data_IF_817845736573
#
_entry.id   IF_817845736573
#
_cell.length_a   1.000
_cell.length_b   1.000
_cell.length_c   1.000
_cell.angle_alpha   90.00
_cell.angle_beta   90.00
_cell.angle_gamma   90.00
#
_symmetry.space_group_name_H-M   'P 1'
#
loop_
_entity.id
_entity.type
_entity.pdbx_description
1 polymer ?
#
# COMPACT_ATOMS: atom_id res chain seq x y z
N UNK A 1 -33.76 -33.94 -15.29
CA UNK A 1 -32.40 -32.98 -15.12
C UNK A 1 -32.60 -31.32 -14.57
N UNK A 2 -31.83 -31.48 -14.00
CA UNK A 2 -31.98 -29.58 -13.70
C UNK A 2 -30.49 -29.31 -14.55
N UNK A 3 -30.39 -27.95 -15.00
CA UNK A 3 -28.73 -27.41 -15.02
C UNK A 3 -28.71 -26.25 -15.05
N UNK A 4 -27.35 -25.93 -13.87
CA UNK A 4 -27.11 -24.62 -13.61
C UNK A 4 -25.62 -24.62 -14.31
N UNK A 5 -25.87 -23.44 -15.23
CA UNK A 5 -24.61 -23.17 -15.72
C UNK A 5 -24.19 -21.59 -15.20
N UNK A 6 -22.92 -21.29 -14.77
CA UNK A 6 -22.62 -19.91 -14.55
C UNK A 6 -21.19 -19.42 -14.62
N UNK A 7 -20.81 -18.08 -15.49
CA UNK A 7 -19.38 -17.37 -15.63
C UNK A 7 -19.17 -17.01 -14.37
N UNK A 8 -17.77 -16.99 -14.23
CA UNK A 8 -17.47 -16.09 -12.79
C UNK A 8 -16.32 -15.42 -13.75
N UNK A 9 -16.78 -13.98 -12.57
CA UNK A 9 -15.81 -12.79 -13.05
C UNK A 9 -14.94 -12.26 -12.07
N UNK A 10 -13.67 -11.73 -12.23
CA UNK A 10 -12.88 -10.76 -11.11
C UNK A 10 -11.54 -11.08 -11.70
N UNK A 11 -11.04 -10.10 -10.45
CA UNK A 11 -9.13 -10.02 -10.81
C UNK A 11 -8.31 -11.11 -10.81
N UNK A 12 -7.92 -11.25 -11.83
CA UNK A 12 -7.04 -12.44 -12.83
C UNK A 12 -5.67 -12.56 -12.19
N UNK A 13 -5.96 -13.39 -10.71
CA UNK A 13 -4.69 -13.59 -9.92
C UNK A 13 -4.41 -15.01 -9.60
N UNK A 14 -3.48 -15.64 -10.56
CA UNK A 14 -3.29 -16.95 -10.97
C UNK A 14 -3.41 -18.02 -9.53
N UNK A 15 -2.50 -16.96 -8.53
CA UNK A 15 -1.94 -17.64 -7.17
C UNK A 15 -3.31 -17.75 -6.35
N UNK A 16 -4.77 -17.04 -6.16
CA UNK A 16 -5.65 -17.38 -5.71
C UNK A 16 -6.86 -17.89 -6.32
N UNK A 17 -6.69 -17.79 -7.03
CA UNK A 17 -7.27 -19.14 -7.97
C UNK A 17 -7.65 -20.07 -7.21
N UNK A 18 -6.53 -20.90 -6.98
CA UNK A 18 -6.51 -22.35 -6.30
C UNK A 18 -7.17 -21.92 -5.12
N UNK A 19 -7.13 -21.28 -4.46
CA UNK A 19 -7.92 -21.04 -3.24
C UNK A 19 -9.49 -20.76 -3.71
N UNK A 20 -9.82 -20.81 -4.37
CA UNK A 20 -11.25 -19.99 -5.29
C UNK A 20 -12.28 -21.72 -5.13
N UNK A 21 -13.41 -21.61 -4.45
CA UNK A 21 -14.66 -22.35 -4.33
C UNK A 21 -15.69 -21.95 -4.91
N UNK A 22 -16.34 -22.83 -5.51
CA UNK A 22 -17.94 -22.58 -5.78
C UNK A 22 -18.84 -23.33 -4.70
N UNK A 23 -19.65 -22.80 -4.44
CA UNK A 23 -20.24 -23.09 -3.02
C UNK A 23 -21.91 -22.52 -3.28
N UNK A 24 -22.75 -24.20 -3.56
CA UNK A 24 -23.96 -23.81 -3.85
C UNK A 24 -24.86 -24.23 -2.77
N UNK A 25 -25.61 -23.38 -2.19
CA UNK A 25 -26.43 -23.38 -1.11
C UNK A 25 -27.82 -23.48 -1.29
N UNK A 26 -29.14 -23.90 -0.48
CA UNK A 26 -30.38 -23.96 -0.63
C UNK A 26 -30.61 -22.56 0.00
N UNK A 27 -31.32 -22.22 -0.75
CA UNK A 27 -32.16 -20.56 0.13
C UNK A 27 -32.95 -20.64 1.03
N UNK A 28 -33.68 -21.76 1.20
CA UNK A 28 -34.51 -21.83 2.07
C UNK A 28 -33.93 -21.99 3.85
N UNK A 29 -32.63 -22.97 3.47
CA UNK A 29 -31.95 -23.24 4.67
C UNK A 29 -30.27 -22.94 4.09
N UNK A 30 -29.80 -21.79 4.55
CA UNK A 30 -28.26 -21.76 3.81
C UNK A 30 -27.22 -22.34 4.73
N UNK A 31 -27.36 -22.89 5.31
CA UNK A 31 -26.73 -23.81 6.20
C UNK A 31 -26.64 -25.19 5.73
N UNK A 32 -27.63 -25.53 4.77
CA UNK A 32 -27.50 -26.66 3.33
C UNK A 32 -26.45 -26.23 2.49
N UNK A 33 -25.29 -26.71 2.68
CA UNK A 33 -24.44 -27.15 1.51
C UNK A 33 -24.98 -27.88 0.48
N UNK A 34 -25.50 -28.29 -1.15
CA UNK A 34 -25.96 -28.47 -2.06
C UNK A 34 -24.82 -29.23 -2.67
N UNK A 35 -23.72 -27.99 -3.04
CA UNK A 35 -22.26 -28.75 -3.76
C UNK A 35 -21.06 -27.52 -3.36
N UNK A 36 -20.15 -28.09 -3.72
CA UNK A 36 -18.84 -27.13 -3.15
C UNK A 36 -17.98 -27.96 -4.46
N UNK A 37 -17.40 -27.16 -4.81
CA UNK A 37 -15.98 -27.81 -5.96
C UNK A 37 -15.15 -26.69 -6.22
N UNK A 38 -13.96 -26.67 -6.52
CA UNK A 38 -12.67 -25.94 -6.96
C UNK A 38 -13.19 -24.98 -8.13
N UNK A 39 -13.21 -23.69 -8.14
CA UNK A 39 -13.49 -22.72 -9.27
C UNK A 39 -12.58 -23.42 -10.73
N UNK A 40 -13.22 -23.50 -11.80
CA UNK A 40 -12.41 -23.94 -13.03
C UNK A 40 -11.62 -23.13 -13.37
N UNK A 41 -10.01 -23.42 -14.22
CA UNK A 41 -9.37 -22.32 -14.95
C UNK A 41 -10.15 -21.73 -15.71
N UNK A 42 -11.21 -22.07 -16.82
CA UNK A 42 -11.70 -21.27 -18.06
C UNK A 42 -13.30 -20.46 -17.06
N UNK A 43 -13.09 -20.46 -15.85
CA UNK A 43 -14.05 -19.47 -15.26
C UNK A 43 -15.52 -19.48 -15.33
N UNK A 44 -15.95 -21.08 -15.96
CA UNK A 44 -17.18 -21.38 -16.15
C UNK A 44 -17.73 -22.94 -15.78
N UNK A 45 -18.51 -22.88 -14.95
CA UNK A 45 -18.95 -24.15 -14.41
C UNK A 45 -20.38 -24.45 -14.78
N UNK A 46 -20.49 -25.71 -15.38
CA UNK A 46 -22.28 -26.08 -15.40
C UNK A 46 -22.31 -27.28 -14.01
N UNK A 47 -23.09 -27.51 -13.36
CA UNK A 47 -23.73 -28.06 -12.43
C UNK A 47 -25.13 -28.85 -12.99
N UNK A 48 -25.22 -30.15 -12.85
CA UNK A 48 -26.36 -31.19 -13.29
C UNK A 48 -27.11 -31.37 -12.01
N UNK A 49 -28.38 -31.95 -12.17
CA UNK A 49 -29.37 -32.68 -11.13
C UNK A 49 -29.35 -31.73 -9.79
N UNK A 50 -29.05 -30.80 -10.03
CA UNK A 50 -29.22 -30.21 -8.44
C UNK A 50 -30.95 -30.01 -7.92
N UNK A 51 -31.42 -30.17 -6.57
CA UNK A 51 -32.37 -30.29 -6.41
C UNK A 51 -33.33 -29.05 -7.28
N UNK A 52 -34.80 -29.64 -7.04
CA UNK A 52 -35.29 -28.15 -7.52
C UNK A 52 -35.71 -27.16 -6.17
N UNK A 53 -35.88 -26.08 -6.02
CA UNK A 53 -36.22 -25.26 -5.42
C UNK A 53 -35.47 -24.08 -5.80
N UNK A 54 -35.16 -23.64 -4.65
CA UNK A 54 -34.15 -22.11 -4.67
C UNK A 54 -32.92 -22.01 -4.20
N UNK A 55 -31.85 -21.44 -5.13
CA UNK A 55 -30.37 -21.43 -4.61
C UNK A 55 -29.65 -20.44 -4.69
N UNK A 56 -29.02 -20.39 -3.44
CA UNK A 56 -27.58 -19.36 -3.64
C UNK A 56 -26.56 -19.70 -4.17
N UNK A 57 -26.08 -19.22 -5.27
CA UNK A 57 -24.56 -19.27 -5.91
C UNK A 57 -23.61 -18.11 -5.41
N UNK A 58 -22.58 -18.36 -4.73
CA UNK A 58 -21.54 -17.88 -3.74
C UNK A 58 -20.54 -18.24 -4.29
N UNK A 59 -19.40 -17.61 -4.24
CA UNK A 59 -17.58 -17.97 -4.32
C UNK A 59 -17.32 -18.10 -2.84
N UNK A 60 -16.39 -18.82 -2.09
CA UNK A 60 -15.52 -18.85 -1.42
C UNK A 60 -14.18 -18.81 -1.24
N UNK A 61 -13.39 -18.08 -0.40
CA UNK A 61 -12.15 -18.11 -0.40
C UNK A 61 -11.47 -18.91 0.66
N UNK A 62 -10.76 -20.20 0.72
CA UNK A 62 -9.83 -20.37 1.13
C UNK A 62 -8.66 -19.51 1.55
N UNK A 63 -8.59 -18.17 1.59
CA UNK A 63 -7.35 -17.46 2.07
C UNK A 63 -7.55 -17.05 3.51
N UNK A 64 -6.58 -17.04 3.92
CA UNK A 64 -6.93 -16.29 5.39
C UNK A 64 -7.59 -15.12 5.10
N UNK A 65 -8.58 -14.41 6.18
CA UNK A 65 -9.28 -13.51 6.08
C UNK A 65 -8.69 -12.51 6.48
N UNK A 66 -7.70 -12.46 7.93
CA UNK A 66 -6.47 -11.60 8.20
C UNK A 66 -5.52 -10.98 7.43
N UNK A 67 -5.38 -11.34 6.20
CA UNK A 67 -4.33 -11.30 4.97
C UNK A 67 -5.03 -10.71 3.84
N UNK A 68 -6.25 -11.54 3.58
CA UNK A 68 -7.11 -11.07 1.88
C UNK A 68 -8.48 -11.01 2.85
N UNK A 69 -8.88 -9.77 2.43
CA UNK A 69 -10.30 -9.43 2.27
C UNK A 69 -11.06 -10.02 1.08
N UNK A 70 -11.68 -11.11 1.39
CA UNK A 70 -12.81 -11.24 -0.15
C UNK A 70 -14.10 -11.15 -0.01
N UNK A 71 -14.88 -10.46 -1.13
CA UNK A 71 -16.02 -10.07 -1.33
C UNK A 71 -16.58 -10.79 -2.54
N UNK A 72 -17.43 -11.78 -2.43
CA UNK A 72 -17.98 -12.46 -3.85
C UNK A 72 -19.69 -11.56 -3.74
N UNK A 73 -19.90 -11.24 -5.24
CA UNK A 73 -20.99 -11.48 -4.86
C UNK A 73 -22.39 -12.55 -4.73
N UNK A 74 -23.70 -12.87 -4.49
CA UNK A 74 -24.58 -13.87 -4.06
C UNK A 74 -25.52 -14.04 -4.99
N UNK A 75 -25.71 -14.82 -5.76
CA UNK A 75 -26.95 -14.78 -7.00
C UNK A 75 -28.12 -15.60 -6.59
N UNK A 76 -29.50 -15.05 -6.35
CA UNK A 76 -30.23 -16.01 -6.17
C UNK A 76 -30.71 -16.95 -7.14
N UNK A 77 -31.10 -18.11 -7.94
CA UNK A 77 -31.81 -19.05 -8.63
C UNK A 77 -32.50 -20.08 -8.42
N UNK A 78 -33.69 -19.66 -9.11
CA UNK A 78 -35.22 -20.67 -8.96
C UNK A 78 -35.12 -21.58 -9.64
N UNK A 79 -34.85 -22.85 -9.35
CA UNK A 79 -34.56 -24.00 -10.14
C UNK A 79 -35.79 -24.74 -10.28
N UNK A 80 -37.07 -24.50 -9.51
CA UNK A 80 -38.39 -24.77 -9.80
C UNK A 80 -38.71 -24.25 -10.96
N UNK A 81 -38.90 -23.17 -11.08
CA UNK A 81 -39.78 -22.18 -12.54
C UNK A 81 -39.21 -22.71 -13.57
N UNK A 82 -37.58 -22.48 -13.54
CA UNK A 82 -36.36 -23.20 -15.19
C UNK A 82 -35.70 -24.18 -14.35
N UNK A 83 -35.90 -25.60 -15.43
CA UNK A 83 -34.60 -26.61 -15.44
C UNK A 83 -33.20 -25.95 -15.67
N UNK A 84 -33.44 -25.11 -16.08
CA UNK A 84 -31.98 -24.97 -17.37
C UNK A 84 -31.95 -23.43 -16.73
N UNK A 85 -30.84 -22.46 -16.36
CA UNK A 85 -30.59 -21.52 -15.94
C UNK A 85 -29.07 -21.12 -16.61
N UNK A 86 -29.07 -20.25 -17.05
CA UNK A 86 -27.55 -19.86 -17.36
C UNK A 86 -27.83 -18.51 -16.47
N UNK A 87 -26.89 -18.09 -15.49
CA UNK A 87 -26.27 -17.08 -14.44
C UNK A 87 -25.71 -16.34 -15.08
N UNK A 88 -25.96 -15.02 -14.79
CA UNK A 88 -25.36 -13.84 -14.99
C UNK A 88 -23.48 -14.08 -14.66
N UNK A 89 -22.39 -13.12 -14.94
CA UNK A 89 -21.23 -13.26 -14.36
C UNK A 89 -21.35 -13.09 -12.92
N UNK A 90 -21.37 -14.21 -11.93
CA UNK A 90 -20.70 -13.83 -10.98
C UNK A 90 -19.17 -13.39 -10.30
N UNK A 91 -19.80 -12.36 -9.76
CA UNK A 91 -18.50 -11.20 -9.38
C UNK A 91 -17.58 -11.38 -8.03
N UNK A 92 -16.47 -11.63 -7.75
CA UNK A 92 -15.90 -11.49 -6.57
C UNK A 92 -14.59 -10.16 -6.63
N UNK A 93 -14.20 -10.02 -5.52
CA UNK A 93 -12.60 -9.33 -5.24
C UNK A 93 -12.49 -9.61 -4.22
N UNK A 94 -10.95 -9.74 -4.27
CA UNK A 94 -9.94 -9.65 -3.51
C UNK A 94 -9.42 -9.14 -3.49
N UNK A 95 -9.20 -8.40 -1.77
CA UNK A 95 -8.35 -6.80 -2.02
C UNK A 95 -7.03 -7.57 -0.52
N UNK A 96 -5.94 -7.31 -0.97
CA UNK A 96 -5.03 -7.59 -0.17
C UNK A 96 -4.74 -6.62 0.65
N UNK A 97 -4.71 -7.02 2.48
CA UNK A 97 -4.51 -6.26 3.04
C UNK A 97 -2.79 -6.22 3.49
N UNK A 98 -2.28 -5.73 2.62
CA UNK A 98 -0.72 -5.30 2.82
C UNK A 98 -1.07 -4.43 3.67
N UNK A 99 -1.17 -4.62 4.90
CA UNK A 99 -0.82 -3.36 6.13
C UNK A 99 0.55 -3.69 5.57
N UNK A 100 0.58 -2.14 5.29
CA UNK A 100 2.42 -1.16 4.97
C UNK A 100 3.14 -1.43 6.15
N UNK A 101 3.55 -2.19 5.78
CA UNK A 101 5.02 -2.28 6.45
C UNK A 101 5.55 -1.21 6.72
N UNK A 102 5.08 -0.32 7.97
CA UNK A 102 5.76 0.73 8.11
C UNK A 102 7.28 0.45 8.11
N UNK A 103 7.60 1.04 7.04
CA UNK A 103 9.61 0.29 7.05
C UNK A 103 9.75 0.77 8.34
N UNK A 104 10.44 0.27 9.32
CA UNK A 104 10.95 1.35 10.40
C UNK A 104 11.98 1.97 10.43
N UNK A 105 11.00 3.21 10.68
CA UNK A 105 11.63 4.90 10.00
C UNK A 105 12.93 4.58 10.81
N UNK A 106 13.83 4.46 9.32
CA UNK A 106 15.32 4.16 9.99
C UNK A 106 15.47 5.68 10.90
N UNK A 107 16.59 4.98 12.02
CA UNK A 107 16.93 6.06 12.94
C UNK A 107 17.29 7.57 12.36
N UNK A 108 16.34 8.04 12.17
CA UNK A 108 16.77 9.90 11.54
C UNK A 108 17.14 10.35 12.76
N UNK A 109 16.40 10.06 13.54
CA UNK A 109 16.72 10.81 15.26
C UNK A 109 18.10 10.55 15.43
N UNK A 110 18.76 9.40 15.60
CA UNK A 110 20.39 9.19 15.73
C UNK A 110 21.17 9.92 14.51
N UNK A 111 20.49 9.85 13.53
CA UNK A 111 21.37 10.56 12.22
C UNK A 111 21.23 12.27 12.78
N UNK A 112 20.35 12.71 12.84
CA UNK A 112 19.75 14.10 12.73
C UNK A 112 20.70 14.56 14.50
N UNK A 113 20.74 14.15 15.40
CA UNK A 113 21.38 14.61 16.42
C UNK A 113 22.79 14.10 16.25
N UNK A 114 23.29 13.24 15.22
CA UNK A 114 25.11 13.09 15.41
C UNK A 114 25.55 14.03 14.25
N UNK A 115 24.63 14.51 13.21
CA UNK A 115 24.96 15.75 12.97
C UNK A 115 24.92 17.21 13.28
N UNK A 116 24.21 17.19 13.87
CA UNK A 116 24.10 18.22 14.80
C UNK A 116 25.16 18.74 15.52
N UNK A 117 25.43 17.95 16.55
CA UNK A 117 26.37 17.47 17.52
C UNK A 117 28.09 17.71 16.86
N UNK A 118 28.22 17.22 15.63
CA UNK A 118 29.26 17.03 14.49
C UNK A 118 29.34 18.96 14.42
N UNK A 119 28.35 19.38 13.76
CA UNK A 119 28.41 21.11 13.17
C UNK A 119 28.32 21.56 14.09
N UNK A 120 27.75 21.72 15.72
CA UNK A 120 28.05 22.66 17.11
C UNK A 120 29.50 22.62 17.42
N UNK A 121 30.23 21.39 17.34
CA UNK A 121 31.80 21.42 17.38
C UNK A 121 32.70 21.96 16.59
N UNK A 122 32.48 21.58 14.88
CA UNK A 122 33.04 22.83 14.31
C UNK A 122 32.98 24.31 14.42
N UNK A 123 31.83 24.54 14.61
CA UNK A 123 31.51 26.13 14.91
C UNK A 123 31.73 26.40 15.82
N UNK A 124 31.86 25.72 17.25
CA UNK A 124 32.14 26.22 18.52
C UNK A 124 33.73 27.24 18.12
N UNK A 125 34.52 27.20 17.47
CA UNK A 125 36.02 28.19 17.61
C UNK A 125 35.81 28.80 16.72
N UNK A 126 34.46 29.01 15.77
CA UNK A 126 34.36 30.15 15.15
C UNK A 126 33.35 30.71 15.91
N UNK A 127 32.74 30.66 16.79
CA UNK A 127 31.81 31.04 17.55
C UNK A 127 32.61 31.46 18.69
N UNK A 128 33.67 31.04 19.00
CA UNK A 128 34.78 31.38 19.79
C UNK A 128 35.51 33.19 19.34
N UNK A 129 36.01 33.00 18.24
CA UNK A 129 36.62 34.24 17.23
C UNK A 129 35.42 34.95 17.14
N UNK A 130 33.98 34.79 16.78
CA UNK A 130 32.94 36.15 16.81
C UNK A 130 32.61 36.41 18.34
N UNK A 131 32.20 36.22 19.38
CA UNK A 131 32.60 36.08 20.84
C UNK A 131 33.81 37.04 20.60
N UNK A 132 34.77 36.80 20.44
CA UNK A 132 36.27 37.58 21.13
C UNK A 132 36.39 38.98 19.90
N UNK A 133 35.61 38.93 18.81
CA UNK A 133 35.37 40.18 17.76
C UNK A 133 34.46 40.61 18.48
N UNK A 134 33.33 39.93 18.92
CA UNK A 134 32.16 41.29 19.52
C UNK A 134 32.44 41.54 21.08
N UNK A 135 33.07 41.08 21.57
CA UNK A 135 33.60 41.41 23.33
C UNK A 135 34.77 42.22 23.50
N UNK A 136 36.00 41.42 22.41
CA UNK A 136 36.53 42.81 22.23
C UNK A 136 36.54 44.20 20.97
N UNK A 137 35.19 44.25 20.76
CA UNK A 137 34.73 45.68 20.86
C UNK A 137 34.45 46.56 21.77
N UNK A 138 33.55 45.77 22.92
CA UNK A 138 32.98 45.96 23.94
C UNK A 138 33.40 47.27 24.80
N UNK A 139 35.04 46.46 25.00
CA UNK A 139 36.49 46.71 26.13
C UNK A 139 37.16 47.58 25.38
N UNK A 140 37.25 48.05 24.42
CA UNK A 140 38.06 49.60 24.38
C UNK A 140 37.74 50.72 23.65
N UNK A 141 37.69 51.23 25.06
CA UNK A 141 37.37 52.95 24.64
C UNK A 141 38.55 53.80 24.27
N UNK A 142 37.87 54.70 23.12
CA UNK A 142 39.25 55.25 22.54
C UNK A 142 39.36 55.01 20.89
N UNK A 143 38.61 56.02 20.37
CA UNK A 143 39.30 56.73 18.82
C UNK A 143 39.69 55.55 17.91
N UNK A 144 39.12 55.76 16.72
CA UNK A 144 39.55 55.95 15.52
C UNK A 144 38.28 55.45 14.59
N UNK A 145 37.90 56.92 13.71
CA UNK A 145 37.19 57.01 12.73
C UNK A 145 37.24 55.54 11.61
N UNK A 146 36.27 55.19 11.04
CA UNK A 146 35.98 54.81 9.94
C UNK A 146 36.67 54.89 8.55
N UNK A 147 37.80 54.34 7.81
CA UNK A 147 38.52 54.46 6.99
C UNK A 147 38.58 52.42 6.05
N UNK A 148 37.96 52.01 5.77
CA UNK A 148 38.46 50.69 4.70
C UNK A 148 38.85 51.39 3.39
N UNK A 149 40.48 51.99 3.94
CA UNK A 149 40.91 51.78 2.49
C UNK A 149 41.19 50.39 1.19
N UNK A 150 40.51 50.71 0.42
CA UNK A 150 40.66 49.55 -0.91
C UNK A 150 42.11 49.34 -1.28
N UNK A 151 42.74 48.66 -0.96
CA UNK A 151 43.76 48.31 -1.69
C UNK A 151 43.68 48.07 -2.79
N UNK A 152 44.43 48.94 -3.81
CA UNK A 152 44.95 48.82 -5.24
C UNK A 152 45.43 48.08 -5.62
N UNK A 153 45.08 46.88 -6.52
CA UNK A 153 45.91 45.81 -7.65
C UNK A 153 47.43 46.60 -8.03
N UNK A 154 48.63 46.21 -7.85
CA UNK A 154 50.02 46.80 -8.43
C UNK A 154 49.49 45.78 -9.63
N UNK A 155 49.90 47.12 -10.86
CA UNK A 155 50.47 46.78 -12.37
C UNK A 155 51.72 46.78 -12.31
N UNK A 156 52.10 45.47 -12.64
CA UNK A 156 53.54 45.21 -12.94
C UNK A 156 54.46 45.71 -14.88
N UNK A 157 55.09 46.80 -14.80
CA UNK A 157 55.34 47.14 -16.45
C UNK A 157 56.79 46.51 -16.27
N UNK A 158 56.93 45.69 -17.43
CA UNK A 158 58.29 45.38 -17.68
C UNK A 158 58.58 46.48 -18.48
N UNK A 159 60.32 46.72 -18.32
CA UNK A 159 60.77 47.38 -18.87
C UNK A 159 61.86 46.51 -19.88
N UNK A 160 62.40 46.71 -21.14
CA UNK A 160 63.20 46.77 -21.92
C UNK A 160 64.52 46.21 -22.10
#
# INVERSE_FOLDING_TARGET
MTILSCHVEGERTRELHSHLRVEIKSATDPSKIESVFPLPLSHFFQVKDLPKGKHLLQLQSGLPSSTHKFESEIIEVDLEKHTQIHVGPLRYKIEEDHHKQELTPAPVYPLIVGVSVIALFVSMPRLKDLYQATIGISTSGSTAAAKKEVRKPIVRKKTY
#
